data_IF_701127591167
#
_entry.id   IF_701127591167
#
_cell.length_a   1.000
_cell.length_b   1.000
_cell.length_c   1.000
_cell.angle_alpha   90.00
_cell.angle_beta   90.00
_cell.angle_gamma   90.00
#
_symmetry.space_group_name_H-M   'P 1'
#
loop_
_entity.id
_entity.type
_entity.pdbx_description
1 polymer ?
#
# COMPACT_ATOMS: atom_id res chain seq x y z
N UNK A 1 -26.31 -14.97 -21.36
CA UNK A 1 -25.84 -16.15 -20.88
C UNK A 1 -24.55 -16.28 -20.22
N UNK A 2 -23.52 -15.84 -19.87
CA UNK A 2 -22.45 -15.87 -19.69
C UNK A 2 -21.54 -16.84 -18.12
N UNK A 3 -21.35 -17.73 -18.12
CA UNK A 3 -21.25 -18.84 -17.01
C UNK A 3 -19.97 -18.73 -17.32
N UNK A 4 -19.14 -18.03 -16.05
CA UNK A 4 -17.95 -17.83 -15.83
C UNK A 4 -17.41 -18.95 -14.28
N UNK A 5 -17.51 -20.23 -14.77
CA UNK A 5 -17.40 -21.19 -14.12
C UNK A 5 -15.46 -21.69 -14.55
N UNK A 6 -14.73 -21.55 -13.14
CA UNK A 6 -13.66 -22.13 -12.95
C UNK A 6 -12.83 -21.22 -11.80
N UNK A 7 -13.38 -21.43 -10.72
CA UNK A 7 -12.25 -20.97 -9.22
C UNK A 7 -11.05 -22.21 -9.06
N UNK A 8 -9.77 -21.82 -10.22
CA UNK A 8 -8.92 -22.58 -9.97
C UNK A 8 -8.14 -22.31 -8.80
N UNK A 9 -8.40 -23.21 -8.05
CA UNK A 9 -7.81 -23.44 -6.27
C UNK A 9 -6.38 -23.60 -6.98
N UNK A 10 -5.75 -22.16 -6.71
CA UNK A 10 -4.14 -22.38 -6.36
C UNK A 10 -3.60 -23.21 -5.41
N UNK A 11 -3.26 -23.82 -4.71
CA UNK A 11 -2.82 -25.06 -4.17
C UNK A 11 -1.07 -25.00 -3.87
N UNK A 12 -1.40 -23.87 -3.45
CA UNK A 12 0.03 -22.96 -2.59
C UNK A 12 1.15 -24.51 -2.34
N UNK A 13 1.94 -25.16 -3.35
CA UNK A 13 2.69 -25.73 -2.54
C UNK A 13 3.73 -25.12 -1.61
N UNK A 14 3.65 -25.64 -0.44
CA UNK A 14 4.16 -24.56 0.61
C UNK A 14 6.13 -24.69 0.42
N UNK A 15 6.21 -23.64 0.05
CA UNK A 15 7.83 -23.11 0.02
C UNK A 15 7.30 -21.63 1.10
N UNK A 16 8.93 -22.38 2.10
CA UNK A 16 8.53 -20.56 3.12
C UNK A 16 9.72 -19.64 2.84
N UNK A 17 8.42 -18.52 2.07
CA UNK A 17 9.14 -17.34 1.86
C UNK A 17 9.83 -16.88 3.08
N UNK A 18 10.91 -16.38 3.37
CA UNK A 18 11.79 -15.36 4.13
C UNK A 18 10.82 -13.92 4.13
N UNK A 19 10.50 -14.15 5.13
CA UNK A 19 9.83 -12.49 5.92
C UNK A 19 10.79 -11.62 6.84
N UNK A 20 11.39 -10.89 6.24
CA UNK A 20 12.09 -10.05 7.74
C UNK A 20 11.95 -8.36 7.70
N UNK A 21 12.08 -8.28 9.09
CA UNK A 21 11.89 -6.75 9.07
C UNK A 21 13.30 -6.24 9.79
N UNK A 22 13.34 -4.37 9.45
CA UNK A 22 14.31 -3.90 9.93
C UNK A 22 13.64 -2.26 10.24
N UNK A 23 14.37 -1.44 11.05
CA UNK A 23 13.62 -0.31 10.89
C UNK A 23 14.28 0.48 9.90
N UNK A 24 13.94 1.40 9.31
CA UNK A 24 13.53 2.12 8.40
C UNK A 24 14.07 3.65 8.34
N UNK A 25 13.55 4.03 9.51
CA UNK A 25 13.79 5.26 9.99
C UNK A 25 12.35 5.78 10.68
N UNK A 26 12.76 7.50 11.14
CA UNK A 26 11.55 8.04 12.06
C UNK A 26 11.16 8.84 11.17
N UNK A 27 9.83 8.88 11.51
CA UNK A 27 9.07 10.05 10.82
C UNK A 27 9.34 11.92 11.46
N UNK A 28 9.19 12.65 10.90
CA UNK A 28 9.26 13.65 12.15
C UNK A 28 8.08 14.19 13.12
N UNK A 29 7.24 13.07 13.37
CA UNK A 29 6.16 13.16 14.20
C UNK A 29 6.66 11.96 15.34
N UNK A 30 7.71 11.44 15.37
CA UNK A 30 8.45 10.57 15.84
C UNK A 30 8.08 9.13 15.85
N UNK A 31 7.34 9.11 14.99
CA UNK A 31 7.30 7.15 14.79
C UNK A 31 8.27 6.34 14.07
N UNK A 32 7.93 5.30 14.19
CA UNK A 32 8.90 4.08 13.96
C UNK A 32 9.26 3.82 12.66
N UNK A 33 9.30 3.56 11.85
CA UNK A 33 8.60 3.49 10.49
C UNK A 33 9.75 1.65 9.67
N UNK A 34 9.50 0.96 9.50
CA UNK A 34 10.16 -0.42 9.47
C UNK A 34 9.79 -0.98 8.01
N UNK A 35 11.07 -1.36 7.70
CA UNK A 35 11.09 -1.96 5.82
C UNK A 35 10.54 -3.73 6.39
N UNK A 36 9.76 -4.10 5.33
CA UNK A 36 9.70 -5.50 5.45
C UNK A 36 10.63 -6.03 4.22
N UNK A 37 11.43 -6.67 4.44
CA UNK A 37 11.74 -7.43 2.79
C UNK A 37 11.51 -8.91 2.43
N UNK A 38 10.60 -9.10 1.83
CA UNK A 38 10.28 -10.66 1.39
C UNK A 38 10.71 -11.24 0.14
N UNK A 39 11.16 -12.05 0.33
CA UNK A 39 12.85 -12.78 -0.25
C UNK A 39 12.41 -14.10 -0.99
N UNK A 40 12.00 -14.63 -1.89
CA UNK A 40 12.06 -15.89 -2.38
C UNK A 40 13.68 -16.81 -2.45
N UNK A 41 13.13 -18.08 -2.79
CA UNK A 41 14.85 -19.10 -2.66
C UNK A 41 15.92 -18.56 -3.72
N UNK A 42 14.98 -17.96 -5.23
CA UNK A 42 16.45 -17.77 -6.17
C UNK A 42 16.81 -16.46 -5.66
N UNK A 43 16.51 -16.06 -4.54
CA UNK A 43 17.15 -14.49 -4.23
C UNK A 43 16.47 -13.14 -4.70
N UNK A 44 15.15 -13.26 -5.56
CA UNK A 44 14.26 -12.23 -5.95
C UNK A 44 13.62 -11.93 -5.02
N UNK A 45 13.46 -10.19 -4.51
CA UNK A 45 12.99 -9.76 -3.46
C UNK A 45 12.01 -8.72 -3.70
N UNK A 46 10.89 -7.99 -2.65
CA UNK A 46 10.27 -6.88 -2.92
C UNK A 46 10.29 -6.63 -1.36
N UNK A 47 10.85 -4.68 -1.03
CA UNK A 47 10.48 -4.52 0.01
C UNK A 47 9.34 -3.46 0.25
N UNK A 48 8.97 -3.32 1.35
CA UNK A 48 7.69 -2.55 1.81
C UNK A 48 8.19 -1.96 2.68
N UNK A 49 7.44 -0.64 3.05
CA UNK A 49 7.58 -0.08 4.10
C UNK A 49 5.91 -0.04 4.70
N UNK A 50 6.01 0.04 6.16
CA UNK A 50 4.76 0.25 7.05
C UNK A 50 4.34 2.05 7.16
N UNK A 51 4.63 2.57 5.91
CA UNK A 51 4.68 3.93 5.54
C UNK A 51 3.89 4.39 4.47
N UNK A 52 2.71 4.57 4.65
CA UNK A 52 1.53 4.65 3.26
C UNK A 52 1.81 3.19 2.10
N UNK A 53 2.50 1.82 3.13
CA UNK A 53 2.16 0.58 2.11
C UNK A 53 3.32 0.58 1.06
N UNK A 54 4.35 1.41 1.14
CA UNK A 54 5.32 1.82 0.06
C UNK A 54 5.90 0.64 -0.85
N UNK A 55 5.49 0.18 -1.43
CA UNK A 55 6.82 -0.27 -2.15
C UNK A 55 7.83 0.27 -2.50
N UNK A 56 9.06 -0.23 -1.93
CA UNK A 56 10.52 0.46 -2.17
C UNK A 56 11.30 0.28 -3.30
N UNK A 57 11.77 -1.10 -3.20
CA UNK A 57 12.20 -2.47 -4.03
C UNK A 57 11.16 -3.48 -4.62
N UNK A 58 11.73 -3.82 -6.14
CA UNK A 58 11.18 -4.91 -6.62
C UNK A 58 12.80 -5.63 -7.25
N UNK A 59 13.29 -6.70 -7.01
CA UNK A 59 14.50 -6.81 -7.14
C UNK A 59 14.57 -8.55 -8.10
N UNK A 60 14.55 -8.57 -9.51
CA UNK A 60 14.59 -9.53 -10.22
C UNK A 60 15.61 -9.99 -11.12
N UNK A 61 16.07 -10.79 -11.82
CA UNK A 61 17.03 -11.05 -12.35
C UNK A 61 17.02 -10.39 -13.82
N UNK A 62 17.23 -9.60 -14.34
CA UNK A 62 17.60 -9.16 -15.54
C UNK A 62 17.88 -10.82 -17.23
N UNK A 63 17.64 -10.51 -17.76
CA UNK A 63 17.85 -11.36 -19.19
C UNK A 63 19.49 -11.98 -18.94
N UNK A 64 20.47 -11.50 -18.04
CA UNK A 64 21.55 -11.71 -17.59
C UNK A 64 21.77 -12.87 -16.61
N UNK A 65 20.66 -12.99 -15.66
CA UNK A 65 20.79 -13.13 -14.16
C UNK A 65 21.03 -12.29 -13.16
N UNK A 66 21.61 -10.79 -13.47
CA UNK A 66 21.83 -10.02 -12.87
C UNK A 66 20.35 -9.58 -11.90
N UNK A 67 20.66 -9.24 -10.49
CA UNK A 67 19.84 -8.69 -9.77
C UNK A 67 19.18 -7.31 -9.90
N UNK A 68 18.36 -7.02 -10.37
CA UNK A 68 18.03 -5.89 -11.12
C UNK A 68 16.60 -5.04 -10.29
N UNK A 69 17.10 -3.88 -9.68
CA UNK A 69 15.58 -3.14 -9.22
C UNK A 69 15.05 -2.58 -9.99
N UNK A 70 14.20 -3.18 -10.59
CA UNK A 70 13.08 -2.57 -11.16
C UNK A 70 11.48 -1.39 -10.63
N UNK A 71 11.67 -1.22 -9.22
CA UNK A 71 11.07 0.18 -8.77
C UNK A 71 11.63 0.89 -8.54
N UNK A 72 10.60 2.11 -8.85
CA UNK A 72 11.10 3.59 -8.28
C UNK A 72 10.81 3.61 -6.51
N UNK A 73 11.99 3.64 -5.46
CA UNK A 73 11.89 3.83 -4.30
C UNK A 73 13.27 5.09 -3.37
N UNK A 74 13.08 5.76 -2.70
CA UNK A 74 13.78 6.71 -1.77
C UNK A 74 14.29 5.59 -0.62
N UNK A 75 15.96 6.07 -0.75
CA UNK A 75 16.77 5.52 0.56
C UNK A 75 16.23 6.20 2.24
N UNK A 76 15.64 7.40 2.14
CA UNK A 76 15.17 7.63 3.24
C UNK A 76 13.98 7.92 4.14
N UNK A 77 13.62 8.36 5.13
CA UNK A 77 11.96 8.76 5.45
C UNK A 77 12.14 9.90 5.61
N UNK A 78 13.00 10.68 5.70
CA UNK A 78 12.56 12.10 5.19
C UNK A 78 12.34 12.31 3.55
N UNK A 79 12.43 11.89 2.70
CA UNK A 79 12.76 11.74 1.01
C UNK A 79 11.25 11.11 1.03
N UNK A 80 10.28 10.12 1.87
CA UNK A 80 9.09 9.94 1.49
C UNK A 80 8.35 10.93 2.00
N UNK A 81 8.52 11.27 3.06
CA UNK A 81 7.58 12.03 3.98
C UNK A 81 7.91 13.55 3.65
N UNK A 82 8.62 13.81 2.13
CA UNK A 82 8.39 14.67 1.22
C UNK A 82 7.75 14.34 0.10
N UNK A 83 7.52 13.36 -0.13
CA UNK A 83 7.31 12.82 -1.39
C UNK A 83 5.83 13.44 -2.33
N UNK A 84 6.03 13.98 -3.64
CA UNK A 84 4.29 14.40 -3.52
C UNK A 84 3.54 13.85 -4.75
N UNK A 85 4.80 12.78 -5.23
CA UNK A 85 4.40 11.50 -6.61
C UNK A 85 3.62 10.51 -6.08
N UNK A 86 3.46 10.50 -4.49
CA UNK A 86 3.06 9.39 -4.18
C UNK A 86 3.71 7.80 -4.51
N UNK A 87 4.95 7.74 -4.84
CA UNK A 87 5.90 6.71 -5.25
C UNK A 87 5.38 5.24 -4.38
N UNK A 88 4.80 4.28 -5.02
CA UNK A 88 5.24 2.84 -4.48
C UNK A 88 3.44 3.06 -3.47
N UNK A 89 2.89 4.26 -2.80
CA UNK A 89 2.18 4.11 -2.14
C UNK A 89 0.57 3.78 -2.22
N UNK A 90 -0.09 3.24 -0.80
CA UNK A 90 -1.65 2.70 -1.25
C UNK A 90 -1.34 4.59 -0.88
N UNK A 91 -2.98 5.22 -2.01
CA UNK A 91 -3.67 6.23 -1.76
C UNK A 91 -4.95 5.87 -1.49
N UNK A 92 -5.44 7.02 -0.62
CA UNK A 92 -6.94 6.77 -0.27
C UNK A 92 -7.46 7.89 0.78
N UNK A 93 -8.37 7.82 1.30
CA UNK A 93 -9.62 7.03 0.71
C UNK A 93 -10.14 6.77 -0.40
N UNK A 94 -9.87 7.71 -1.53
CA UNK A 94 -10.27 7.56 -2.69
C UNK A 94 -8.75 8.18 -3.68
N UNK A 95 -8.82 6.91 -4.52
CA UNK A 95 -7.96 7.31 -5.33
C UNK A 95 -8.39 8.74 -6.69
N UNK A 96 -6.95 9.16 -6.92
CA UNK A 96 -7.49 10.09 -8.00
C UNK A 96 -7.86 10.83 -7.51
N UNK A 97 -9.11 11.99 -8.51
CA UNK A 97 -9.38 13.38 -8.36
C UNK A 97 -10.80 13.32 -8.31
N UNK A 98 -11.59 14.08 -6.93
CA UNK A 98 -12.80 14.42 -6.78
C UNK A 98 -13.01 15.82 -7.47
N UNK A 99 -13.72 16.06 -8.11
CA UNK A 99 -14.03 17.60 -8.81
C UNK A 99 -14.67 18.32 -7.48
N UNK A 100 -14.20 19.42 -7.79
CA UNK A 100 -14.32 20.68 -6.83
C UNK A 100 -14.48 20.35 -5.30
N UNK A 101 -13.32 18.94 -5.04
CA UNK A 101 -13.69 18.63 -3.29
C UNK A 101 -14.81 18.56 -3.03
N UNK A 102 -15.79 18.09 -3.50
CA UNK A 102 -16.72 17.69 -3.17
C UNK A 102 -17.87 16.48 -3.90
N UNK A 103 -18.91 16.05 -2.72
CA UNK A 103 -19.76 14.91 -3.40
C UNK A 103 -21.32 14.65 -2.60
N UNK A 104 -22.04 14.10 -3.37
CA UNK A 104 -23.33 13.67 -2.69
C UNK A 104 -23.12 12.40 -2.27
N UNK A 105 -23.99 11.99 -0.90
CA UNK A 105 -24.20 10.31 -0.84
C UNK A 105 -24.97 10.16 0.10
N UNK A 106 -26.25 9.73 -0.19
CA UNK A 106 -27.57 9.31 0.81
C UNK A 106 -28.05 10.77 0.79
N UNK A 107 -28.03 11.42 -0.38
CA UNK A 107 -28.70 13.15 0.14
C UNK A 107 -27.63 14.20 1.04
N UNK A 108 -26.86 13.34 1.16
CA UNK A 108 -25.80 14.76 2.71
C UNK A 108 -24.62 14.91 1.62
N UNK A 109 -24.41 16.41 1.07
CA UNK A 109 -23.10 16.77 0.73
C UNK A 109 -22.04 16.95 1.63
N UNK A 110 -20.88 16.63 1.29
CA UNK A 110 -19.57 16.36 1.88
C UNK A 110 -18.43 17.42 1.24
N UNK A 111 -18.22 17.93 1.81
CA UNK A 111 -16.85 18.77 1.48
C UNK A 111 -15.31 18.23 2.02
N UNK A 112 -14.57 18.18 0.85
CA UNK A 112 -13.13 17.70 1.28
C UNK A 112 -11.97 19.07 1.29
N UNK A 113 -11.04 18.67 1.15
CA UNK A 113 -9.88 19.73 1.22
C UNK A 113 -9.62 19.53 -0.53
N UNK A 114 -9.59 20.64 -0.81
CA UNK A 114 -8.57 20.99 -2.05
C UNK A 114 -7.24 21.07 -2.13
N UNK A 115 -6.58 20.20 -2.61
CA UNK A 115 -5.44 20.07 -2.74
C UNK A 115 -4.70 19.90 -4.03
N UNK A 116 -5.37 20.10 -4.97
CA UNK A 116 -4.79 19.84 -5.71
C UNK A 116 -5.77 20.73 -7.53
N UNK A 117 -4.97 22.22 -7.70
CA UNK A 117 -6.11 23.47 -8.73
C UNK A 117 -7.21 23.82 -7.99
N UNK A 118 -8.61 23.19 -8.15
CA UNK A 118 -9.69 22.75 -7.65
C UNK A 118 -10.27 22.12 -7.06
N UNK A 119 -9.33 20.89 -7.25
CA UNK A 119 -10.30 19.12 -6.80
C UNK A 119 -9.50 19.16 -5.80
N UNK A 120 -9.94 17.65 -4.75
CA UNK A 120 -9.74 17.13 -3.84
C UNK A 120 -8.40 15.92 -4.89
N UNK A 121 -7.34 15.44 -4.26
CA UNK A 121 -6.88 14.58 -4.76
C UNK A 121 -6.02 13.58 -4.17
N UNK A 122 -6.24 12.04 -3.77
CA UNK A 122 -5.62 11.05 -3.17
C UNK A 122 -6.09 10.94 -1.88
N UNK A 123 -7.13 11.50 -1.40
CA UNK A 123 -7.56 11.56 -0.05
C UNK A 123 -6.66 12.51 0.66
N UNK A 124 -6.53 13.57 -0.02
CA UNK A 124 -6.71 15.32 1.13
C UNK A 124 -5.27 15.52 1.21
N UNK A 125 -5.44 15.88 2.56
CA UNK A 125 -4.17 16.71 2.95
C UNK A 125 -2.99 15.40 3.65
N UNK A 126 -3.51 15.02 4.20
CA UNK A 126 -2.63 13.59 4.60
C UNK A 126 -3.76 12.31 4.45
N UNK A 127 -3.27 12.07 3.54
CA UNK A 127 -3.73 10.64 2.58
C UNK A 127 -3.14 9.57 3.29
N UNK A 128 -3.53 8.46 2.67
CA UNK A 128 -2.89 6.88 3.17
C UNK A 128 -1.98 6.86 2.56
N UNK A 129 -1.05 7.11 2.08
CA UNK A 129 0.43 7.58 1.20
C UNK A 129 1.32 8.60 2.59
N UNK A 130 0.96 8.86 3.00
CA UNK A 130 1.73 9.59 4.81
C UNK A 130 1.40 9.16 5.77
N UNK A 131 0.91 7.78 6.05
CA UNK A 131 0.23 7.86 7.03
C UNK A 131 0.90 6.26 7.71
N UNK A 132 1.92 6.00 8.88
CA UNK A 132 2.10 4.51 9.54
C UNK A 132 0.82 3.81 9.54
N UNK A 133 1.35 2.67 8.95
CA UNK A 133 0.27 0.95 9.09
C UNK A 133 0.57 0.49 10.06
N UNK A 134 -0.43 -0.40 10.48
CA UNK A 134 -0.12 -1.46 11.61
C UNK A 134 -0.31 -2.19 10.81
N UNK A 135 1.42 -3.24 11.27
CA UNK A 135 1.82 -4.54 9.94
C UNK A 135 1.82 -5.63 10.65
N UNK A 136 1.86 -6.64 10.13
CA UNK A 136 2.18 -8.14 11.22
C UNK A 136 2.23 -8.92 9.60
N UNK A 137 3.16 -10.17 10.14
CA UNK A 137 4.01 -10.76 9.11
C UNK A 137 3.07 -12.15 9.44
N UNK A 138 2.10 -13.13 8.80
CA UNK A 138 1.34 -13.93 8.94
C UNK A 138 1.35 -14.85 7.84
N UNK A 139 1.33 -16.23 7.89
CA UNK A 139 1.06 -17.36 6.80
C UNK A 139 2.09 -16.86 5.13
N UNK A 140 3.23 -16.43 5.54
CA UNK A 140 4.31 -15.93 4.40
C UNK A 140 4.06 -14.92 3.67
N UNK A 141 2.84 -13.73 4.38
CA UNK A 141 2.72 -12.09 3.93
C UNK A 141 2.55 -11.58 4.73
N UNK A 142 2.86 -10.22 4.11
CA UNK A 142 2.86 -9.13 4.90
C UNK A 142 1.59 -8.66 4.81
N UNK A 143 0.75 -8.10 5.83
CA UNK A 143 -0.28 -7.77 6.47
C UNK A 143 -0.15 -6.59 6.81
N UNK A 144 -0.76 -5.33 6.60
CA UNK A 144 -0.65 -4.33 6.99
C UNK A 144 -2.19 -3.79 6.96
N UNK A 145 -2.50 -2.92 7.98
CA UNK A 145 -3.85 -2.36 8.30
C UNK A 145 -3.88 -1.09 8.73
N UNK A 146 -4.77 -0.15 8.27
CA UNK A 146 -5.29 1.00 8.80
C UNK A 146 -6.38 1.20 9.22
N UNK A 147 -6.97 1.97 10.36
CA UNK A 147 -8.52 2.64 10.61
C UNK A 147 -8.11 3.87 10.30
N UNK A 148 -9.31 4.25 9.12
CA UNK A 148 -9.59 6.16 8.74
C UNK A 148 -11.12 6.29 9.58
N UNK A 149 -11.01 7.05 10.75
CA UNK A 149 -12.38 7.26 11.46
C UNK A 149 -12.70 8.13 10.67
N UNK A 150 -14.19 8.45 11.06
CA UNK A 150 -15.53 9.15 10.38
C UNK A 150 -15.00 10.20 10.52
N UNK A 151 -14.91 11.38 9.59
CA UNK A 151 -15.21 12.94 9.18
C UNK A 151 -13.67 12.43 8.80
N UNK A 152 -12.45 11.86 9.05
CA UNK A 152 -11.17 11.89 8.32
C UNK A 152 -10.93 12.63 6.74
N UNK A 153 -10.32 13.91 6.71
CA UNK A 153 -9.88 14.56 5.42
C UNK A 153 -11.67 14.59 4.92
N UNK A 154 -12.48 14.51 5.70
CA UNK A 154 -14.04 14.83 5.25
C UNK A 154 -14.55 13.46 4.62
N UNK A 155 -14.47 12.79 4.67
CA UNK A 155 -14.95 11.22 4.79
C UNK A 155 -16.16 11.12 5.31
N UNK A 156 -16.98 10.09 5.25
CA UNK A 156 -17.84 9.98 6.30
C UNK A 156 -17.84 8.30 6.53
N UNK A 157 -18.23 7.99 8.06
CA UNK A 157 -17.95 6.85 8.26
C UNK A 157 -17.21 6.23 8.81
N UNK A 158 -16.58 5.32 9.33
CA UNK A 158 -15.38 4.46 9.74
C UNK A 158 -15.00 3.66 8.93
N UNK A 159 -13.77 3.35 8.38
CA UNK A 159 -13.30 2.86 7.13
C UNK A 159 -11.67 2.05 7.88
N UNK A 160 -11.88 0.37 8.13
CA UNK A 160 -10.54 -0.14 8.07
C UNK A 160 -10.84 -0.90 6.77
N UNK A 161 -9.20 -0.40 6.72
CA UNK A 161 -8.40 -1.17 5.18
C UNK A 161 -7.09 -1.93 5.56
N UNK A 162 -7.39 -3.36 5.18
CA UNK A 162 -5.91 -3.76 5.39
C UNK A 162 -5.97 -4.23 3.76
N UNK A 163 -4.00 -4.19 3.99
CA UNK A 163 -3.59 -4.87 2.39
C UNK A 163 -2.62 -6.02 2.50
N UNK A 164 -2.70 -6.62 1.67
CA UNK A 164 -1.85 -7.91 2.29
C UNK A 164 -1.05 -8.09 1.00
N UNK A 165 0.63 -8.10 0.74
CA UNK A 165 1.53 -8.63 -0.22
C UNK A 165 1.93 -9.79 -0.06
N UNK A 166 2.02 -10.92 -1.23
CA UNK A 166 2.73 -11.92 -1.09
C UNK A 166 3.69 -11.74 -2.38
N UNK A 167 4.66 -12.41 -1.96
CA UNK A 167 5.94 -12.36 -2.95
C UNK A 167 6.00 -14.61 -3.45
N UNK A 168 6.03 -14.38 -4.59
CA UNK A 168 6.00 -16.13 -5.36
C UNK A 168 7.26 -16.39 -5.42
N UNK A 169 7.74 -17.71 -5.71
CA UNK A 169 9.12 -18.39 -6.15
C UNK A 169 9.22 -17.80 -7.68
N UNK A 170 7.61 -17.75 -8.29
CA UNK A 170 8.13 -17.34 -9.93
C UNK A 170 7.85 -15.48 -9.84
N UNK A 171 8.26 -15.19 -8.62
CA UNK A 171 8.52 -13.97 -9.26
C UNK A 171 7.52 -12.82 -9.08
N UNK A 172 5.81 -13.53 -8.97
CA UNK A 172 4.79 -12.50 -8.62
C UNK A 172 4.28 -11.54 -7.39
N UNK A 173 3.88 -10.54 -7.26
CA UNK A 173 3.46 -9.96 -6.13
C UNK A 173 2.26 -9.73 -6.09
N UNK A 174 1.68 -10.44 -5.53
CA UNK A 174 0.28 -10.31 -5.32
C UNK A 174 0.09 -9.29 -4.02
N UNK A 175 -0.84 -8.35 -4.23
CA UNK A 175 -1.43 -7.38 -3.46
C UNK A 175 -3.03 -7.41 -3.55
N UNK A 176 -3.61 -7.30 -2.17
CA UNK A 176 -4.81 -7.88 -1.83
C UNK A 176 -5.38 -7.00 -1.37
N UNK A 177 -6.42 -6.62 -1.23
CA UNK A 177 -7.39 -5.13 -0.50
C UNK A 177 -7.89 -5.65 0.01
N UNK A 178 -8.86 -5.66 1.10
CA UNK A 178 -9.95 -5.12 1.47
C UNK A 178 -10.74 -4.74 2.39
N UNK A 179 -11.46 -4.07 2.58
CA UNK A 179 -11.83 -3.07 3.16
C UNK A 179 -13.16 -3.08 3.58
N UNK A 180 -13.98 -2.55 4.64
CA UNK A 180 -14.73 -2.75 5.63
C UNK A 180 -15.62 -1.58 6.05
N UNK A 181 -16.54 -0.95 5.77
CA UNK A 181 -16.96 0.68 6.62
C UNK A 181 -18.01 0.22 7.21
N UNK A 182 -18.47 0.97 8.51
CA UNK A 182 -20.12 1.20 8.70
C UNK A 182 -20.90 1.90 8.06
#
# INVERSE_FOLDING_TARGET
DYYCSSANSYVWKGVFMKITKSDFGTTNTGENINIYHLENEAGAYVEILNFGCRLVKIVVPDRNGNPTDVCLGMDTMSAYENDDASLGAVVGRVANRIKDGHFTLNGKEYHLAVNCGTNHLHGGLIGYASKPWDAKIKDDKLILTMISADGEEGYPGNLTLTVTYGWSEDNELSIVYEASAD
#
